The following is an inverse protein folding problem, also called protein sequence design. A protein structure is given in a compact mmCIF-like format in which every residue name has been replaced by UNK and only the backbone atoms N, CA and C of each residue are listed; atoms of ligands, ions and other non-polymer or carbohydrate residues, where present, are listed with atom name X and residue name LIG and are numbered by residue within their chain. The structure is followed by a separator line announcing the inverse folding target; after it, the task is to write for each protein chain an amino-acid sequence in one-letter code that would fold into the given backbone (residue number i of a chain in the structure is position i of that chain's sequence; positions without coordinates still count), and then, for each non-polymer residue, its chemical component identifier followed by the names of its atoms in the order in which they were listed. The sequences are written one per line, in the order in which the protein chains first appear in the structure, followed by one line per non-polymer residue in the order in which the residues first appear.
data_IF_061014282333
#
_entry.id   IF_061014282333
#
_cell.length_a   1.000
_cell.length_b   1.000
_cell.length_c   1.000
_cell.angle_alpha   90.00
_cell.angle_beta   90.00
_cell.angle_gamma   90.00
#
_symmetry.space_group_name_H-M   'P 1'
#
loop_
_entity.id
_entity.type
_entity.pdbx_description
1 polymer ?
#
# COMPACT_ATOMS: atom_id res chain seq x y z
N UNK A 1 18.74 -3.79 -26.54
CA UNK A 1 17.88 -4.65 -25.06
C UNK A 1 18.54 -3.58 -23.95
N UNK A 2 19.03 -2.86 -24.36
CA UNK A 2 19.61 -1.32 -22.86
C UNK A 2 18.27 -0.57 -22.77
N UNK A 3 17.66 0.28 -23.69
CA UNK A 3 16.24 1.54 -23.44
C UNK A 3 15.35 0.62 -22.36
N UNK A 4 14.87 -0.06 -22.64
CA UNK A 4 13.79 -0.89 -22.01
C UNK A 4 13.94 -0.51 -20.51
N UNK A 5 15.20 -1.30 -20.04
CA UNK A 5 15.37 -1.77 -18.78
C UNK A 5 15.83 0.17 -18.06
N UNK A 6 16.55 0.82 -18.98
CA UNK A 6 16.91 2.32 -18.26
C UNK A 6 15.74 3.12 -18.25
N UNK A 7 14.78 3.03 -19.12
CA UNK A 7 13.53 3.56 -18.96
C UNK A 7 12.70 3.11 -17.42
N UNK A 8 12.48 1.76 -17.33
CA UNK A 8 11.84 1.40 -16.54
C UNK A 8 12.70 1.22 -15.03
N UNK A 9 13.53 1.52 -14.88
CA UNK A 9 14.55 1.86 -13.77
C UNK A 9 14.24 3.42 -13.27
N UNK A 10 13.97 4.09 -14.38
CA UNK A 10 13.85 5.59 -13.85
C UNK A 10 12.24 5.68 -14.06
N UNK A 11 11.41 5.10 -14.37
CA UNK A 11 10.02 5.21 -13.94
C UNK A 11 9.51 4.53 -12.55
N UNK A 12 10.05 3.43 -12.09
CA UNK A 12 10.23 3.08 -10.69
C UNK A 12 11.14 4.20 -10.26
N UNK A 13 11.86 4.50 -10.22
CA UNK A 13 12.87 5.65 -9.64
C UNK A 13 11.62 6.88 -8.76
N UNK A 14 10.86 7.58 -10.11
CA UNK A 14 9.98 8.61 -9.91
C UNK A 14 8.69 7.88 -9.23
N UNK A 15 8.67 6.62 -9.95
CA UNK A 15 7.35 6.38 -8.93
C UNK A 15 7.50 6.41 -7.07
N UNK A 16 8.91 5.77 -6.54
CA UNK A 16 8.83 5.42 -5.45
C UNK A 16 8.95 6.91 -5.31
N UNK A 17 9.88 7.72 -6.00
CA UNK A 17 9.69 9.15 -5.09
C UNK A 17 8.35 10.29 -4.69
N UNK A 18 7.18 9.58 -6.12
CA UNK A 18 6.78 10.22 -6.19
C UNK A 18 5.41 9.98 -4.84
N UNK A 19 5.51 8.21 -4.49
CA UNK A 19 5.17 7.14 -3.44
C UNK A 19 5.22 7.80 -2.20
N UNK A 20 6.32 8.68 -1.90
CA UNK A 20 6.73 9.46 -0.76
C UNK A 20 5.72 10.34 -0.20
N UNK A 21 5.12 10.50 1.21
CA UNK A 21 4.48 11.75 1.98
C UNK A 21 4.86 12.80 1.49
N UNK A 22 6.10 13.02 1.14
CA UNK A 22 7.09 14.37 1.04
C UNK A 22 6.36 15.23 -0.76
N UNK A 23 5.85 14.15 -1.40
CA UNK A 23 4.98 14.61 -2.76
C UNK A 23 4.10 15.07 -2.23
N UNK A 24 3.16 15.25 -1.72
CA UNK A 24 2.43 15.33 -1.19
C UNK A 24 2.56 17.10 -0.59
N UNK A 25 3.43 17.18 0.18
CA UNK A 25 3.91 18.10 0.90
C UNK A 25 4.48 19.04 -0.33
N UNK A 26 5.09 19.17 -1.21
CA UNK A 26 5.58 19.43 -2.28
C UNK A 26 4.30 19.98 -3.47
N UNK A 27 3.68 19.07 -3.57
CA UNK A 27 2.96 19.95 -4.26
C UNK A 27 1.55 20.45 -4.08
N UNK A 28 1.71 20.54 -2.79
CA UNK A 28 0.71 21.20 -1.97
C UNK A 28 0.93 22.76 -1.63
N UNK A 29 2.91 22.78 -1.47
CA UNK A 29 3.69 23.98 -1.08
C UNK A 29 3.52 24.68 -3.01
N UNK A 30 4.02 23.82 -3.67
CA UNK A 30 3.41 24.55 -5.59
C UNK A 30 2.44 24.97 -5.70
N UNK A 31 1.00 24.58 -5.08
CA UNK A 31 -0.43 25.14 -4.99
C UNK A 31 -0.24 26.33 -4.57
N UNK A 32 0.24 26.55 -3.58
CA UNK A 32 -0.12 27.87 -2.46
C UNK A 32 0.38 28.82 -3.76
N UNK A 33 1.97 28.43 -4.10
CA UNK A 33 2.37 29.62 -4.78
C UNK A 33 1.32 30.15 -6.24
N UNK A 34 0.55 29.63 -6.39
CA UNK A 34 -0.48 30.16 -7.31
C UNK A 34 -1.74 30.85 -6.54
N UNK A 35 -1.92 30.76 -5.21
CA UNK A 35 -2.96 30.84 -4.81
C UNK A 35 -2.89 32.84 -4.81
N UNK A 36 -1.95 33.62 -4.73
CA UNK A 36 -1.83 34.77 -5.02
C UNK A 36 -2.63 35.41 -6.39
N UNK A 37 -2.40 34.56 -7.29
CA UNK A 37 -2.82 34.69 -8.58
C UNK A 37 -5.00 34.56 -8.34
N UNK A 38 -5.20 33.90 -7.86
CA UNK A 38 -6.73 33.21 -7.27
C UNK A 38 -6.97 34.41 -6.33
N UNK A 39 -5.98 35.53 -5.44
CA UNK A 39 -6.79 35.81 -4.64
C UNK A 39 -6.74 37.42 -5.20
N UNK A 40 -6.00 37.59 -6.33
CA UNK A 40 -5.69 39.08 -6.69
C UNK A 40 -6.85 39.58 -7.55
N UNK A 41 -7.85 38.28 -8.02
CA UNK A 41 -8.77 38.74 -9.08
C UNK A 41 -9.80 39.18 -8.12
N UNK A 42 -10.44 39.14 -7.37
CA UNK A 42 -11.44 39.75 -5.95
C UNK A 42 -12.69 38.92 -6.18
N UNK A 43 -12.90 37.34 -7.37
CA UNK A 43 -14.00 37.09 -7.20
C UNK A 43 -13.81 35.69 -6.33
N UNK A 44 -15.09 35.92 -5.60
CA UNK A 44 -15.16 34.26 -4.70
C UNK A 44 -15.20 33.33 -5.92
N UNK A 45 -15.84 33.36 -6.71
CA UNK A 45 -16.18 31.99 -7.20
C UNK A 45 -14.77 31.62 -8.32
N UNK A 46 -13.44 32.76 -8.77
CA UNK A 46 -12.66 31.90 -8.84
C UNK A 46 -11.55 31.42 -8.19
N UNK A 47 -12.00 31.96 -6.58
CA UNK A 47 -11.08 31.45 -5.81
C UNK A 47 -11.39 29.97 -5.52
N UNK A 48 -13.16 29.94 -5.44
CA UNK A 48 -13.29 28.47 -5.22
C UNK A 48 -12.94 27.51 -6.23
N UNK A 49 -13.34 28.63 -7.34
CA UNK A 49 -13.05 27.66 -8.89
C UNK A 49 -11.59 26.90 -9.05
N UNK A 50 -10.56 27.86 -8.63
CA UNK A 50 -9.06 27.49 -8.53
C UNK A 50 -8.78 26.67 -7.54
N UNK A 51 -9.60 26.64 -6.20
CA UNK A 51 -9.10 25.68 -5.04
C UNK A 51 -9.59 24.27 -5.97
N UNK A 52 -11.31 23.95 -6.43
CA UNK A 52 -11.43 22.54 -6.75
C UNK A 52 -10.85 22.15 -8.17
N UNK A 53 -10.41 23.17 -9.08
CA UNK A 53 -10.05 22.57 -9.96
C UNK A 53 -8.15 22.47 -9.95
N UNK A 54 -7.38 23.33 -9.83
CA UNK A 54 -5.94 23.53 -9.84
C UNK A 54 -5.47 22.77 -8.76
N UNK A 55 -6.19 23.37 -7.57
CA UNK A 55 -5.31 22.87 -6.77
C UNK A 55 -6.20 21.18 -6.09
N UNK A 56 -7.13 21.22 -6.13
CA UNK A 56 -7.21 19.92 -5.90
C UNK A 56 -6.79 18.63 -6.83
N UNK A 57 -7.00 19.00 -8.21
CA UNK A 57 -6.61 18.13 -8.96
C UNK A 57 -5.01 17.65 -9.22
N UNK A 58 -4.02 18.91 -9.11
CA UNK A 58 -2.60 18.53 -9.05
C UNK A 58 -2.41 17.91 -7.80
N UNK A 59 -2.99 18.23 -6.20
CA UNK A 59 -2.82 17.59 -5.45
C UNK A 59 -3.58 15.87 -4.74
N UNK A 60 -4.42 15.78 -5.63
CA UNK A 60 -5.04 14.48 -5.83
C UNK A 60 -4.14 13.42 -6.21
N UNK A 61 -3.49 13.46 -7.50
CA UNK A 61 -2.67 12.32 -8.10
C UNK A 61 -1.50 11.93 -7.19
N UNK A 62 -0.64 12.57 -6.93
CA UNK A 62 0.18 11.93 -5.76
C UNK A 62 -0.46 11.55 -4.11
N UNK A 63 -1.38 12.33 -4.05
CA UNK A 63 -2.10 11.78 -2.94
C UNK A 63 -2.78 10.33 -3.02
N UNK A 64 -3.44 10.38 -4.20
CA UNK A 64 -3.74 8.71 -4.29
C UNK A 64 -2.88 7.82 -4.43
N UNK A 65 -1.92 7.87 -5.44
CA UNK A 65 -0.57 7.05 -5.24
C UNK A 65 0.11 6.73 -3.64
N UNK A 66 0.28 7.25 -2.86
CA UNK A 66 0.90 7.25 -1.84
C UNK A 66 0.07 6.70 -0.62
N UNK A 67 -1.01 7.31 -0.92
CA UNK A 67 -2.45 6.33 -0.69
C UNK A 67 -2.61 4.30 -0.50
N UNK A 68 -2.04 4.74 -1.71
CA UNK A 68 -2.09 2.93 -2.37
C UNK A 68 -0.79 2.33 -1.92
N UNK A 69 0.28 2.93 -2.10
CA UNK A 69 1.79 2.78 -1.31
C UNK A 69 1.61 1.85 0.04
N UNK A 70 1.02 2.95 0.92
CA UNK A 70 1.02 2.80 2.35
C UNK A 70 0.20 1.48 2.40
N UNK A 71 -1.27 1.36 1.94
CA UNK A 71 -2.27 0.53 2.07
C UNK A 71 -1.37 -0.95 1.70
N UNK A 72 -0.28 -0.76 0.54
CA UNK A 72 -0.16 -2.06 0.02
C UNK A 72 1.49 -2.71 0.86
N UNK A 73 2.00 -1.51 1.98
CA UNK A 73 2.88 -1.75 3.04
C UNK A 73 2.51 -2.35 3.93
N UNK A 74 0.82 -1.94 4.04
CA UNK A 74 0.24 -2.76 4.92
C UNK A 74 0.11 -4.19 5.00
N UNK A 75 -0.66 -4.04 4.20
CA UNK A 75 -0.80 -5.80 3.07
C UNK A 75 0.32 -6.71 3.36
N UNK A 76 1.81 -6.27 2.61
CA UNK A 76 2.69 -7.26 2.68
C UNK A 76 3.29 -7.65 4.04
N UNK A 77 3.54 -7.00 5.32
CA UNK A 77 3.34 -6.72 6.27
C UNK A 77 2.24 -7.86 6.81
N UNK A 78 1.25 -7.92 7.18
CA UNK A 78 -0.30 -8.38 7.39
C UNK A 78 0.24 -9.80 6.92
N UNK A 79 0.09 -10.08 5.26
CA UNK A 79 0.74 -11.23 4.50
C UNK A 79 2.14 -11.93 5.46
N UNK A 80 3.23 -11.60 4.90
CA UNK A 80 3.65 -11.74 6.22
C UNK A 80 3.38 -13.04 7.59
N UNK A 81 2.90 -11.71 8.54
CA UNK A 81 2.11 -12.50 9.87
C UNK A 81 1.36 -13.48 9.54
N UNK A 82 0.32 -13.30 8.52
CA UNK A 82 -0.86 -14.65 8.07
C UNK A 82 0.16 -15.62 7.89
N UNK A 83 1.27 -15.22 6.91
CA UNK A 83 2.08 -16.72 6.26
C UNK A 83 2.67 -17.40 7.59
N UNK A 84 3.12 -16.65 8.71
CA UNK A 84 3.56 -17.47 9.56
C UNK A 84 2.66 -18.33 10.96
N UNK A 85 1.23 -17.63 10.54
CA UNK A 85 0.17 -18.11 11.51
C UNK A 85 -0.38 -19.19 10.53
N UNK A 86 -0.58 -19.45 9.70
CA UNK A 86 -1.06 -20.52 8.51
C UNK A 86 0.02 -21.61 8.92
N UNK A 87 1.28 -21.77 8.89
CA UNK A 87 2.30 -22.68 9.40
C UNK A 87 2.05 -23.43 10.77
N UNK A 88 1.91 -22.54 11.58
CA UNK A 88 1.76 -22.88 12.61
C UNK A 88 0.82 -23.68 12.80
N UNK A 89 -1.05 -23.12 12.40
CA UNK A 89 -2.02 -23.44 12.30
C UNK A 89 -1.71 -25.31 11.65
N UNK A 90 -1.25 -25.03 10.81
CA UNK A 90 -0.70 -26.66 9.54
C UNK A 90 -0.31 -27.52 10.94
N UNK A 91 0.93 -26.77 11.11
CA UNK A 91 1.84 -27.78 12.04
C UNK A 91 1.12 -28.32 14.00
N UNK A 92 0.38 -28.09 13.89
CA UNK A 92 -0.92 -28.00 15.02
C UNK A 92 -1.67 -29.13 14.36
N UNK A 93 -2.90 -28.91 13.34
CA UNK A 93 -3.15 -30.00 12.80
C UNK A 93 -2.69 -31.31 12.33
N UNK A 94 -0.90 -31.52 11.85
CA UNK A 94 -0.68 -32.14 11.60
C UNK A 94 -0.37 -33.33 13.30
N UNK A 95 0.26 -32.67 14.05
CA UNK A 95 0.37 -33.07 15.47
C UNK A 95 -1.00 -33.41 16.00
N UNK A 96 -1.99 -32.87 15.97
CA UNK A 96 -3.45 -33.17 16.33
C UNK A 96 -3.37 -34.80 15.48
N UNK A 97 -3.89 -34.75 14.43
CA UNK A 97 -4.06 -35.90 13.28
C UNK A 97 -2.45 -36.93 13.87
N UNK A 98 -1.97 -36.64 14.30
CA UNK A 98 -0.95 -38.22 14.18
C UNK A 98 -1.15 -38.29 15.54
N UNK A 99 -1.44 -37.63 16.90
CA UNK A 99 -1.53 -38.12 18.10
C UNK A 99 -3.26 -38.68 17.92
N UNK A 100 -4.12 -38.40 17.24
CA UNK A 100 -5.39 -39.11 17.10
C UNK A 100 -5.15 -40.74 16.34
N UNK A 101 -4.57 -40.60 15.17
CA UNK A 101 -4.62 -41.89 14.47
C UNK A 101 -3.55 -43.02 15.37
N UNK A 102 -2.67 -42.84 16.04
CA UNK A 102 -1.75 -43.65 16.53
C UNK A 102 -2.26 -44.49 18.19
N UNK A 103 -3.32 -43.65 19.04
CA UNK A 103 -4.45 -44.22 19.95
C UNK A 103 -5.18 -45.59 19.29
N UNK A 104 -5.17 -45.49 17.96
CA UNK A 104 -6.16 -46.35 17.41
C UNK A 104 -5.74 -47.77 17.29
N UNK A 105 -4.61 -47.52 16.42
CA UNK A 105 -4.12 -48.60 16.77
C UNK A 105 -3.22 -49.46 17.75
N UNK A 106 -2.87 -48.65 18.62
CA UNK A 106 -2.06 -49.20 20.49
C UNK A 106 -3.35 -50.16 20.64
N UNK A 107 -4.68 -49.54 20.81
CA UNK A 107 -6.02 -50.55 21.21
C UNK A 107 -6.25 -51.27 20.49
N UNK A 108 -6.01 -51.78 19.25
CA UNK A 108 -5.98 -52.85 18.46
C UNK A 108 -5.21 -54.06 19.01
N UNK A 109 -4.28 -53.43 19.16
CA UNK A 109 -2.94 -54.57 19.59
C UNK A 109 -2.97 -55.27 21.28
N UNK A 110 -3.63 -55.03 21.79
CA UNK A 110 -4.46 -54.74 23.41
C UNK A 110 -5.69 -55.79 23.57
N UNK A 111 -6.00 -55.66 22.02
CA UNK A 111 -7.34 -56.85 21.85
C UNK A 111 -7.16 -58.41 21.69
N UNK A 112 -6.22 -58.51 20.96
CA UNK A 112 -5.78 -59.59 20.74
C UNK A 112 -5.12 -60.17 21.94
#
# INVERSE_FOLDING_TARGET
MGLKTFNKRIALWVTEKVGTMWCAYAFCFLALISLPEALASQDPLKIVSWVAQTFLQLVLLPIIIVGQNIQSNIAEQQAETDSKTLIAIRQLAEEIHEATYKPSTALLELND
#
